data_IF_396135068667
#
_entry.id   IF_396135068667
#
_cell.length_a   1.000
_cell.length_b   1.000
_cell.length_c   1.000
_cell.angle_alpha   90.00
_cell.angle_beta   90.00
_cell.angle_gamma   90.00
#
_symmetry.space_group_name_H-M   'P 1'
#
loop_
_entity.id
_entity.type
_entity.pdbx_description
1 polymer ?
#
# COMPACT_ATOMS: atom_id res chain seq x y z
N UNK A 1 -5.24 3.20 7.03
CA UNK A 1 -4.12 3.06 5.72
C UNK A 1 -4.71 2.15 4.91
N UNK A 2 -4.26 2.82 3.64
CA UNK A 2 -5.10 2.39 2.12
C UNK A 2 -3.89 1.69 1.50
N UNK A 3 -3.11 0.66 0.97
CA UNK A 3 -2.02 0.62 0.38
C UNK A 3 -2.24 -0.09 -1.30
N UNK A 4 -1.71 0.73 -2.38
CA UNK A 4 -2.33 0.18 -3.31
C UNK A 4 -3.51 0.21 -4.30
N UNK A 5 -3.79 -1.07 -4.56
CA UNK A 5 -5.58 -1.09 -5.52
C UNK A 5 -5.27 -0.94 -6.89
N UNK A 6 -6.71 -0.83 -7.33
CA UNK A 6 -7.40 -0.07 -8.55
C UNK A 6 -8.21 1.32 -8.38
N UNK A 7 -7.63 1.87 -8.89
CA UNK A 7 -8.93 3.31 -9.20
C UNK A 7 -10.32 3.15 -10.07
N UNK A 8 -10.07 1.89 -10.66
CA UNK A 8 -11.38 2.24 -12.15
C UNK A 8 -10.54 2.18 -13.03
N UNK A 9 -9.50 2.70 -13.63
CA UNK A 9 -8.38 2.84 -14.68
C UNK A 9 -7.01 2.32 -14.83
N UNK A 10 -6.16 2.41 -13.27
CA UNK A 10 -4.81 2.32 -13.49
C UNK A 10 -4.49 1.40 -11.92
N UNK A 11 -3.43 0.33 -11.91
CA UNK A 11 -3.27 0.06 -10.55
C UNK A 11 -2.31 1.13 -9.81
N UNK A 12 -2.04 0.94 -8.79
CA UNK A 12 -2.27 2.32 -7.98
C UNK A 12 -1.01 1.78 -7.27
N UNK A 13 0.30 2.08 -6.60
CA UNK A 13 0.98 2.39 -6.37
C UNK A 13 1.39 3.44 -5.06
N UNK A 14 -0.07 4.34 -5.18
CA UNK A 14 -0.17 5.28 -3.44
C UNK A 14 -0.32 4.40 -2.45
N UNK A 15 -0.26 5.13 -1.29
CA UNK A 15 -0.83 4.62 0.30
C UNK A 15 -0.87 6.18 1.00
N UNK A 16 -2.12 5.72 1.98
CA UNK A 16 -2.66 6.92 2.71
C UNK A 16 -3.03 6.50 3.89
N UNK A 17 -3.03 7.38 4.94
CA UNK A 17 -3.27 6.77 6.20
C UNK A 17 -4.36 7.87 7.11
N UNK A 18 -5.59 7.17 7.69
CA UNK A 18 -6.63 7.81 7.95
C UNK A 18 -6.11 8.48 9.30
N UNK A 19 -6.17 9.77 9.69
CA UNK A 19 -6.35 10.70 11.08
C UNK A 19 -7.92 10.52 11.65
N UNK A 20 -8.29 9.58 12.70
CA UNK A 20 -9.39 10.15 12.85
C UNK A 20 -10.05 11.04 13.79
N UNK A 21 -8.37 11.31 14.27
CA UNK A 21 -8.93 13.10 15.21
C UNK A 21 -9.39 13.94 14.05
N UNK A 22 -8.58 14.07 12.83
CA UNK A 22 -9.02 15.45 11.86
C UNK A 22 -10.19 14.97 10.88
N UNK A 23 -10.36 13.44 11.10
CA UNK A 23 -11.14 12.71 9.92
C UNK A 23 -10.81 12.86 8.78
N UNK A 24 -9.45 12.85 8.06
CA UNK A 24 -8.61 13.41 7.56
C UNK A 24 -7.97 12.09 6.36
N UNK A 25 -8.07 11.45 5.33
CA UNK A 25 -6.74 10.96 4.86
C UNK A 25 -5.53 11.96 4.66
N UNK A 26 -4.74 11.36 4.73
CA UNK A 26 -2.61 11.47 4.51
C UNK A 26 -1.63 10.88 3.95
N UNK A 27 -1.50 11.57 2.89
CA UNK A 27 -1.17 10.63 1.88
C UNK A 27 0.55 10.43 2.99
N UNK A 28 1.00 9.27 2.44
CA UNK A 28 2.26 8.28 2.85
C UNK A 28 3.08 8.41 1.10
N UNK A 29 4.28 7.67 1.63
CA UNK A 29 5.41 7.67 0.47
C UNK A 29 5.01 6.52 -0.39
N UNK A 30 4.83 6.56 -1.75
CA UNK A 30 3.89 5.41 -2.44
C UNK A 30 4.92 4.67 -2.77
N UNK A 31 4.38 2.70 -2.80
CA UNK A 31 5.06 2.00 -3.32
C UNK A 31 6.35 2.39 -4.38
N UNK A 32 7.15 1.38 -4.74
CA UNK A 32 7.89 1.42 -6.32
C UNK A 32 6.98 0.93 -6.97
N UNK A 33 6.28 -0.60 -6.75
CA UNK A 33 5.45 -0.81 -7.44
C UNK A 33 3.90 -0.65 -7.90
N UNK A 34 3.10 -0.78 -8.93
CA UNK A 34 1.90 -0.33 -8.89
C UNK A 34 1.38 -1.77 -9.04
N UNK A 35 0.27 -1.89 -8.01
CA UNK A 35 -0.10 -3.74 -7.18
C UNK A 35 -1.35 -3.11 -7.21
N UNK A 36 -2.34 -4.66 -7.39
CA UNK A 36 -3.71 -4.51 -6.93
C UNK A 36 -3.83 -6.00 -6.34
N UNK A 37 -4.50 -6.11 -5.52
CA UNK A 37 -5.05 -7.83 -4.81
C UNK A 37 -3.69 -7.81 -3.91
N UNK A 38 -3.39 -7.03 -3.34
CA UNK A 38 -2.02 -7.06 -2.11
C UNK A 38 -2.39 -7.51 -0.70
N UNK A 39 -1.96 -8.38 0.02
CA UNK A 39 -2.01 -8.61 1.44
C UNK A 39 -1.12 -7.49 2.01
N UNK A 40 -1.87 -6.62 3.43
CA UNK A 40 -0.87 -5.81 4.01
C UNK A 40 -0.68 -6.27 5.73
N UNK A 41 0.06 -6.60 6.31
CA UNK A 41 0.14 -6.84 7.47
C UNK A 41 0.93 -5.90 8.14
N UNK A 42 1.13 -5.57 9.50
CA UNK A 42 2.02 -4.39 10.31
C UNK A 42 2.83 -6.18 11.27
N UNK A 43 4.22 -5.93 11.12
CA UNK A 43 5.09 -7.16 12.11
C UNK A 43 5.93 -5.73 12.35
N UNK A 44 6.07 -5.84 13.74
CA UNK A 44 7.54 -5.07 14.70
C UNK A 44 7.76 -3.97 14.37
N UNK A 45 5.86 -3.06 13.87
CA UNK A 45 6.21 -1.51 14.08
C UNK A 45 5.85 -0.75 12.30
N UNK A 46 6.49 -1.66 11.70
CA UNK A 46 6.17 -1.47 9.62
C UNK A 46 5.18 -1.74 9.62
N UNK A 47 4.80 -1.64 8.13
CA UNK A 47 3.69 -2.02 7.41
C UNK A 47 4.86 -2.74 6.32
N UNK A 48 4.17 -4.11 5.97
CA UNK A 48 4.73 -4.85 4.85
C UNK A 48 2.97 -5.36 3.41
N UNK A 49 3.90 -4.65 2.42
CA UNK A 49 2.62 -4.88 1.54
C UNK A 49 3.01 -6.11 0.41
N UNK A 50 2.50 -7.56 0.29
CA UNK A 50 3.41 -8.70 -0.11
C UNK A 50 1.83 -9.41 -1.22
N UNK A 51 2.87 -9.09 -1.64
CA UNK A 51 2.40 -10.00 -3.67
C UNK A 51 1.33 -9.23 -4.10
N UNK A 52 0.78 -9.44 -4.50
CA UNK A 52 -0.60 -8.73 -5.54
C UNK A 52 -0.55 -8.98 -7.05
N UNK A 53 -0.41 -7.91 -8.08
CA UNK A 53 -0.45 -8.10 -8.97
C UNK A 53 -0.71 -6.77 -10.30
N UNK A 54 -0.38 -6.92 -11.21
CA UNK A 54 -0.66 -6.02 -12.58
C UNK A 54 -1.28 -6.83 -13.33
N UNK A 55 -1.19 -6.03 -14.57
CA UNK A 55 -1.99 -6.82 -15.90
C UNK A 55 -1.22 -7.69 -16.58
N UNK A 56 0.35 -8.09 -15.85
CA UNK A 56 0.79 -9.01 -16.69
C UNK A 56 1.50 -10.15 -15.77
N UNK A 57 1.55 -10.10 -14.31
CA UNK A 57 2.69 -10.43 -13.23
C UNK A 57 1.82 -10.59 -12.21
N UNK A 58 1.78 -11.85 -11.44
CA UNK A 58 1.65 -11.76 -10.18
C UNK A 58 2.41 -11.59 -9.00
N UNK A 59 3.18 -10.88 -8.54
CA UNK A 59 4.41 -10.64 -7.89
C UNK A 59 4.42 -11.37 -6.52
N UNK A 60 6.04 -12.43 -6.49
CA UNK A 60 6.26 -12.64 -5.39
C UNK A 60 7.13 -11.60 -4.32
N UNK A 61 7.34 -10.48 -4.62
CA UNK A 61 7.86 -9.29 -3.74
C UNK A 61 7.35 -8.71 -2.65
N UNK A 62 7.74 -8.65 -1.84
CA UNK A 62 7.70 -7.58 -0.31
C UNK A 62 8.09 -6.53 -0.31
N UNK A 63 7.29 -5.46 -0.02
CA UNK A 63 7.62 -4.14 0.30
C UNK A 63 7.31 -3.95 1.80
N UNK A 64 8.07 -2.81 2.29
CA UNK A 64 8.46 -2.50 3.67
C UNK A 64 8.08 -0.75 3.57
N UNK A 65 7.12 -0.51 4.63
CA UNK A 65 6.78 0.75 4.91
C UNK A 65 7.60 1.00 6.22
N UNK A 66 8.19 1.95 6.67
CA UNK A 66 8.69 2.03 8.05
C UNK A 66 8.24 3.40 8.31
N UNK A 67 6.95 3.65 9.22
CA UNK A 67 6.13 4.60 9.52
C UNK A 67 6.81 4.94 10.86
N UNK A 68 7.23 6.20 10.70
CA UNK A 68 7.68 6.85 12.39
C UNK A 68 6.48 7.10 12.73
N UNK A 69 6.56 6.90 13.95
CA UNK A 69 4.96 7.58 14.82
C UNK A 69 5.15 8.49 15.40
#
# INVERSE_FOLDING_TARGET
>A
YAIGGHDGNVHLNSAEVFDPQTNRWEPLAPMNTWRRGIAVGCLGGPLYAVGGLDDSTCFDTVERYDIEH
#
